data_IF_047015178225
#
_entry.id   IF_047015178225
#
_cell.length_a   1.000
_cell.length_b   1.000
_cell.length_c   1.000
_cell.angle_alpha   90.00
_cell.angle_beta   90.00
_cell.angle_gamma   90.00
#
_symmetry.space_group_name_H-M   'P 1'
#
loop_
_entity.id
_entity.type
_entity.pdbx_description
1 polymer ?
#
# COMPACT_ATOMS: atom_id res chain seq x y z
N UNK A 1 31.22 -25.78 -31.92
CA UNK A 1 30.14 -25.06 -32.66
C UNK A 1 29.96 -23.63 -31.52
N UNK A 2 30.26 -22.79 -31.68
CA UNK A 2 29.88 -21.24 -31.05
C UNK A 2 28.49 -21.15 -31.35
N UNK A 3 27.88 -21.06 -30.01
CA UNK A 3 26.48 -20.68 -30.47
C UNK A 3 26.31 -19.15 -29.54
N UNK A 4 26.72 -18.29 -30.04
CA UNK A 4 26.64 -16.72 -29.69
C UNK A 4 25.27 -16.24 -29.89
N UNK A 5 24.20 -16.74 -28.74
CA UNK A 5 23.42 -16.12 -28.46
C UNK A 5 22.83 -14.63 -28.45
N UNK A 6 23.04 -13.68 -29.78
CA UNK A 6 22.56 -12.83 -29.20
C UNK A 6 21.75 -12.14 -29.23
N UNK A 7 21.23 -12.43 -27.68
CA UNK A 7 19.89 -12.26 -26.96
C UNK A 7 20.20 -10.49 -27.00
N UNK A 8 19.36 -9.74 -27.73
CA UNK A 8 19.28 -8.28 -27.28
C UNK A 8 18.00 -8.21 -26.65
N UNK A 9 18.42 -7.92 -25.16
CA UNK A 9 18.00 -7.43 -23.59
C UNK A 9 17.43 -6.01 -24.11
N UNK A 10 16.49 -5.49 -24.05
CA UNK A 10 15.74 -4.23 -24.05
C UNK A 10 17.05 -3.54 -22.59
N UNK A 11 17.78 -2.61 -23.04
CA UNK A 11 18.16 -1.45 -21.94
C UNK A 11 17.59 -0.47 -21.26
N UNK A 12 16.75 -1.42 -19.77
CA UNK A 12 15.56 -1.00 -19.40
C UNK A 12 16.33 -0.35 -18.14
N UNK A 13 17.86 0.23 -18.03
CA UNK A 13 18.70 1.23 -17.34
C UNK A 13 17.98 2.49 -17.42
N UNK A 14 17.31 3.18 -18.88
CA UNK A 14 16.95 4.23 -18.67
C UNK A 14 15.47 4.46 -18.30
N UNK A 15 14.59 3.88 -18.55
CA UNK A 15 13.68 3.73 -18.18
C UNK A 15 13.25 3.55 -16.42
N UNK A 16 14.30 2.76 -16.01
CA UNK A 16 14.77 2.25 -14.26
C UNK A 16 14.83 4.03 -14.16
N UNK A 17 15.85 4.67 -14.52
CA UNK A 17 16.10 6.05 -13.72
C UNK A 17 15.12 6.83 -13.96
N UNK A 18 14.04 7.05 -14.63
CA UNK A 18 13.14 8.09 -15.13
C UNK A 18 11.75 7.28 -14.32
N UNK A 19 11.46 6.36 -14.33
CA UNK A 19 10.58 5.65 -13.55
C UNK A 19 10.80 6.09 -11.88
N UNK A 20 12.06 5.71 -11.03
CA UNK A 20 12.46 6.25 -10.08
C UNK A 20 12.28 7.58 -9.53
N UNK A 21 12.66 8.51 -10.58
CA UNK A 21 12.88 9.94 -10.45
C UNK A 21 11.08 10.41 -10.10
N UNK A 22 10.41 9.69 -11.14
CA UNK A 22 8.97 10.24 -10.79
C UNK A 22 8.30 9.31 -9.98
N UNK A 23 8.38 7.86 -9.26
CA UNK A 23 7.40 6.79 -8.38
C UNK A 23 8.18 7.91 -6.96
N UNK A 24 8.92 8.38 -6.72
CA UNK A 24 9.22 8.87 -5.27
C UNK A 24 8.12 10.30 -4.64
N UNK A 25 7.94 10.91 -5.87
CA UNK A 25 7.38 12.42 -5.98
C UNK A 25 5.73 11.81 -5.95
N UNK A 26 5.35 10.78 -6.91
CA UNK A 26 4.25 10.61 -7.24
C UNK A 26 3.53 9.45 -5.54
N UNK A 27 4.69 8.45 -5.42
CA UNK A 27 4.83 8.36 -4.11
C UNK A 27 3.73 8.89 -3.10
N UNK A 28 4.97 10.23 -2.46
CA UNK A 28 4.26 11.05 -1.58
C UNK A 28 2.97 11.80 -1.80
N UNK A 29 2.60 12.10 -2.70
CA UNK A 29 1.51 12.79 -3.42
C UNK A 29 0.25 11.82 -2.66
N UNK A 30 0.36 10.42 -3.37
CA UNK A 30 -0.31 9.86 -3.44
C UNK A 30 -0.57 9.02 -2.02
N UNK A 31 0.70 9.22 -1.39
CA UNK A 31 0.28 9.01 0.18
C UNK A 31 -0.38 9.96 1.35
N UNK A 32 0.54 10.78 1.11
CA UNK A 32 -0.28 12.21 2.17
C UNK A 32 -1.54 12.00 1.22
N UNK A 33 -2.62 12.53 0.47
CA UNK A 33 -3.79 12.44 -0.07
C UNK A 33 -4.53 11.27 0.21
N UNK A 34 -4.22 9.62 0.00
CA UNK A 34 -5.01 9.04 0.42
C UNK A 34 -4.71 8.33 2.17
N UNK A 35 -3.81 9.21 2.82
CA UNK A 35 -3.59 9.33 4.29
C UNK A 35 -5.19 10.11 4.75
N UNK A 36 -5.12 11.69 3.66
CA UNK A 36 -6.26 12.56 4.01
C UNK A 36 -7.07 12.14 4.35
N UNK A 37 -7.67 11.16 2.79
CA UNK A 37 -8.88 10.89 2.65
C UNK A 37 -9.70 9.47 3.59
N UNK A 38 -8.14 8.64 3.95
CA UNK A 38 -9.00 8.05 4.84
C UNK A 38 -8.84 8.17 6.48
N UNK A 39 -8.62 8.82 7.01
CA UNK A 39 -8.48 9.76 7.55
C UNK A 39 -9.92 10.33 8.15
N UNK A 40 -10.12 11.65 7.35
CA UNK A 40 -11.61 11.79 6.94
C UNK A 40 -12.70 11.05 6.90
N UNK A 41 -12.53 9.83 6.22
CA UNK A 41 -13.33 8.56 6.42
C UNK A 41 -13.14 8.11 7.72
N UNK A 42 -12.65 7.85 8.49
CA UNK A 42 -12.36 7.16 9.74
C UNK A 42 -13.30 8.46 10.68
N UNK A 43 -13.08 9.58 10.63
CA UNK A 43 -13.65 11.00 11.31
C UNK A 43 -15.31 10.55 11.15
N UNK A 44 -15.21 10.88 10.08
CA UNK A 44 -16.84 10.45 9.79
C UNK A 44 -17.70 9.42 10.11
N UNK A 45 -17.23 8.12 10.01
CA UNK A 45 -17.69 6.84 9.77
C UNK A 45 -17.51 6.58 11.50
N UNK A 46 -17.21 7.49 12.65
CA UNK A 46 -16.73 7.35 13.82
C UNK A 46 -18.21 7.96 14.74
N UNK A 47 -18.48 8.93 14.03
CA UNK A 47 -19.93 9.73 13.98
C UNK A 47 -20.74 8.79 15.22
N UNK A 48 -21.19 9.22 16.15
CA UNK A 48 -22.43 8.82 16.46
C UNK A 48 -23.51 8.33 16.15
N UNK A 49 -23.93 8.88 15.27
CA UNK A 49 -24.93 8.66 14.17
C UNK A 49 -24.63 7.74 13.06
N UNK A 50 -23.64 7.44 13.02
CA UNK A 50 -23.05 6.69 12.02
C UNK A 50 -22.90 5.20 12.63
N UNK A 51 -23.14 4.50 13.22
CA UNK A 51 -22.65 3.51 13.92
C UNK A 51 -23.30 2.56 13.60
N UNK A 52 -23.01 2.09 12.90
CA UNK A 52 -23.02 0.87 12.13
C UNK A 52 -22.17 -0.10 11.66
N UNK A 53 -22.53 -1.72 11.88
CA UNK A 53 -21.56 -2.91 11.82
C UNK A 53 -20.81 -2.78 10.47
N UNK A 54 -21.73 -1.89 9.33
CA UNK A 54 -20.63 -1.84 8.05
C UNK A 54 -19.69 -0.71 8.09
N UNK A 55 -20.31 0.71 8.72
CA UNK A 55 -19.19 1.78 9.32
C UNK A 55 -18.10 1.06 10.15
N UNK A 56 -18.21 0.18 10.90
CA UNK A 56 -16.89 -0.29 11.64
C UNK A 56 -16.11 -0.97 10.41
N UNK A 57 -16.64 -1.49 9.93
CA UNK A 57 -16.04 -2.61 8.64
C UNK A 57 -15.37 -1.67 8.13
N UNK A 58 -15.91 -0.62 7.11
CA UNK A 58 -15.77 1.05 6.58
C UNK A 58 -14.16 1.47 7.56
N UNK A 59 -14.16 1.75 8.81
CA UNK A 59 -13.46 2.20 9.59
C UNK A 59 -12.31 1.51 9.63
N UNK A 60 -12.09 0.12 9.99
CA UNK A 60 -11.31 -0.94 10.58
C UNK A 60 -10.54 -0.44 8.78
N UNK A 61 -11.32 -0.83 7.66
CA UNK A 61 -10.62 -1.10 6.32
C UNK A 61 -9.80 0.36 5.90
N UNK A 62 -10.39 2.09 6.45
CA UNK A 62 -9.10 2.96 6.62
C UNK A 62 -8.67 3.35 7.21
N UNK A 63 -8.45 2.46 8.42
CA UNK A 63 -7.13 2.74 9.49
C UNK A 63 -6.28 1.90 9.07
N UNK A 64 -6.93 0.35 8.56
CA UNK A 64 -5.40 -0.45 7.87
C UNK A 64 -4.61 0.26 6.58
N UNK A 65 -5.30 1.14 5.81
CA UNK A 65 -4.80 1.73 4.94
C UNK A 65 -3.61 2.82 5.21
N UNK A 66 -4.44 3.10 6.13
CA UNK A 66 -3.52 4.48 6.86
C UNK A 66 -2.00 4.01 7.39
N UNK A 67 -2.43 3.22 7.69
CA UNK A 67 -0.66 2.48 8.74
C UNK A 67 -0.14 1.84 7.16
N UNK A 68 -0.68 1.65 6.34
CA UNK A 68 0.07 0.79 4.97
C UNK A 68 0.93 2.08 4.36
N UNK A 69 0.17 3.28 3.96
CA UNK A 69 0.68 4.65 3.85
C UNK A 69 1.85 5.17 4.60
N UNK A 70 1.19 5.43 5.60
CA UNK A 70 2.75 5.69 6.85
C UNK A 70 3.72 4.77 6.76
N UNK A 71 4.09 3.29 6.54
CA UNK A 71 5.15 2.67 6.53
C UNK A 71 5.57 2.53 5.00
N UNK A 72 4.61 3.11 3.73
CA UNK A 72 5.36 3.16 2.56
C UNK A 72 6.56 4.58 2.66
N UNK A 73 5.84 5.64 2.96
CA UNK A 73 6.92 6.66 2.82
C UNK A 73 7.94 6.60 3.27
N UNK A 74 8.56 6.26 4.90
CA UNK A 74 9.91 5.71 4.82
C UNK A 74 10.52 4.83 3.86
N UNK A 75 9.95 4.09 3.84
CA UNK A 75 10.57 2.89 2.54
C UNK A 75 10.82 3.63 1.36
N UNK A 76 9.54 4.73 0.77
CA UNK A 76 10.18 4.80 -0.54
C UNK A 76 11.07 6.27 -0.78
N UNK A 77 11.18 6.78 0.78
CA UNK A 77 12.25 7.59 0.56
C UNK A 77 14.28 6.86 1.00
N UNK A 78 13.58 5.89 2.04
CA UNK A 78 14.71 4.75 2.04
C UNK A 78 15.59 4.18 0.69
N UNK A 79 14.62 3.93 -0.38
CA UNK A 79 14.74 3.38 -1.12
C UNK A 79 15.62 4.31 -2.15
N UNK A 80 15.21 5.36 -2.46
CA UNK A 80 16.12 6.40 -3.30
C UNK A 80 17.37 6.43 -3.00
N UNK A 81 17.75 6.24 -1.57
CA UNK A 81 18.95 6.56 -1.15
C UNK A 81 20.20 5.20 -1.13
N UNK A 82 21.16 5.13 -2.29
CA UNK A 82 21.30 4.03 -3.26
C UNK A 82 22.47 3.78 -1.48
N UNK A 83 23.05 4.19 -1.26
CA UNK A 83 23.57 4.34 0.17
C UNK A 83 23.55 3.51 1.00
N UNK A 84 22.32 3.43 1.50
CA UNK A 84 21.74 2.70 2.28
C UNK A 84 21.57 0.86 1.98
N UNK A 85 21.57 0.62 0.86
CA UNK A 85 20.58 -0.78 0.26
C UNK A 85 22.26 -1.81 0.91
N UNK A 86 22.86 -1.56 1.21
CA UNK A 86 24.16 -2.77 1.52
C UNK A 86 24.29 -2.62 3.25
N UNK A 87 23.38 -2.05 4.32
CA UNK A 87 22.87 -1.83 5.65
C UNK A 87 22.64 -2.85 6.26
N UNK A 88 22.79 -4.32 6.95
CA UNK A 88 22.29 -4.84 7.73
C UNK A 88 21.05 -4.07 8.20
N UNK A 89 20.62 -2.84 8.46
CA UNK A 89 19.39 -2.16 9.38
C UNK A 89 19.06 -1.90 8.10
N UNK A 90 18.86 -1.76 7.00
CA UNK A 90 18.07 -1.48 5.76
C UNK A 90 17.84 -2.54 5.27
N UNK A 91 18.25 -3.79 4.76
CA UNK A 91 17.86 -5.27 4.75
C UNK A 91 17.00 -5.97 5.52
N UNK A 92 16.74 -6.07 6.92
CA UNK A 92 16.01 -5.86 8.08
C UNK A 92 14.58 -5.27 7.62
N UNK A 93 15.03 -3.80 7.63
CA UNK A 93 13.93 -3.49 7.34
C UNK A 93 12.83 -3.82 5.63
N UNK A 94 13.96 -3.86 4.76
CA UNK A 94 12.85 -4.17 3.43
C UNK A 94 12.03 -5.49 3.76
N UNK A 95 12.56 -6.38 4.75
CA UNK A 95 12.05 -7.56 5.15
C UNK A 95 11.04 -7.04 5.94
N UNK A 96 10.80 -6.30 6.78
CA UNK A 96 9.68 -5.66 7.52
C UNK A 96 8.55 -5.59 6.21
N UNK A 97 8.77 -4.22 5.56
CA UNK A 97 8.33 -3.51 4.54
C UNK A 97 7.17 -4.91 3.82
N UNK A 98 8.39 -5.57 3.15
CA UNK A 98 7.43 -6.36 2.16
C UNK A 98 6.18 -7.73 3.30
N UNK A 99 6.97 -7.64 4.40
CA UNK A 99 6.03 -8.86 5.66
C UNK A 99 4.87 -7.92 5.68
N UNK A 100 5.01 -6.95 5.90
CA UNK A 100 3.56 -5.31 6.53
C UNK A 100 3.10 -5.36 5.59
N UNK A 101 3.57 -4.99 4.85
CA UNK A 101 2.51 -4.02 3.80
C UNK A 101 1.66 -5.07 3.07
N UNK A 102 2.51 -6.83 2.47
CA UNK A 102 1.70 -7.66 2.18
C UNK A 102 0.78 -7.82 3.21
N UNK A 103 0.56 -8.37 4.32
CA UNK A 103 -0.27 -8.65 5.51
C UNK A 103 -1.63 -7.59 5.72
N UNK A 104 -1.20 -6.21 5.90
CA UNK A 104 -2.19 -5.31 5.72
C UNK A 104 -2.83 -5.11 4.43
N UNK A 105 -2.64 -5.35 3.00
CA UNK A 105 -3.44 -5.25 2.15
C UNK A 105 -4.02 -6.96 1.70
N UNK A 106 -3.63 -7.47 2.42
CA UNK A 106 -4.30 -8.67 2.64
C UNK A 106 -5.37 -8.27 3.45
N UNK A 107 -5.21 -8.12 4.64
CA UNK A 107 -6.56 -7.48 6.00
C UNK A 107 -7.51 -6.94 4.94
N UNK A 108 -6.63 -5.90 4.76
CA UNK A 108 -8.46 -4.72 3.56
C UNK A 108 -8.57 -5.45 2.91
N UNK A 109 -8.07 -6.48 1.78
CA UNK A 109 -8.78 -7.18 0.82
C UNK A 109 -10.04 -7.72 1.55
N UNK A 110 -9.59 -8.82 2.46
CA UNK A 110 -10.67 -9.85 3.40
C UNK A 110 -11.91 -8.73 4.18
N UNK A 111 -10.98 -7.84 4.70
CA UNK A 111 -12.24 -6.55 5.22
C UNK A 111 -13.31 -6.27 4.13
N UNK A 112 -12.84 -6.06 2.77
CA UNK A 112 -13.40 -5.89 1.46
C UNK A 112 -14.54 -6.44 1.23
N UNK A 113 -14.20 -8.02 1.18
CA UNK A 113 -15.23 -9.04 0.75
C UNK A 113 -16.15 -9.26 2.01
N UNK A 114 -15.75 -9.27 3.16
CA UNK A 114 -16.97 -9.20 4.61
C UNK A 114 -17.54 -8.55 4.43
N UNK A 115 -17.34 -6.86 3.78
CA UNK A 115 -18.18 -6.01 3.63
C UNK A 115 -19.25 -6.47 2.64
N UNK A 116 -18.49 -6.40 1.52
CA UNK A 116 -19.30 -7.44 0.32
C UNK A 116 -20.50 -7.87 0.88
N UNK A 117 -20.03 -9.18 1.55
CA UNK A 117 -21.12 -10.67 2.15
C UNK A 117 -22.13 -9.62 3.08
N UNK A 118 -21.98 -9.04 4.28
CA UNK A 118 -22.72 -8.48 5.24
C UNK A 118 -23.78 -7.67 4.31
N UNK A 119 -23.23 -6.59 2.97
CA UNK A 119 -24.11 -5.56 2.56
C UNK A 119 -25.14 -7.18 1.80
N UNK A 120 -24.53 -8.16 1.04
CA UNK A 120 -25.21 -9.23 0.70
C UNK A 120 -26.34 -9.45 1.25
N UNK A 121 -26.10 -9.95 2.99
CA UNK A 121 -27.24 -10.74 3.69
C UNK A 121 -27.87 -9.51 4.28
N UNK A 122 -27.49 -8.28 4.49
CA UNK A 122 -28.74 -7.25 4.81
C UNK A 122 -29.88 -6.99 3.99
N UNK A 123 -29.29 -7.35 2.79
CA UNK A 123 -30.18 -7.17 1.19
C UNK A 123 -31.26 -8.22 0.90
N UNK A 124 -31.08 -9.48 1.42
CA UNK A 124 -31.40 -10.71 1.72
C UNK A 124 -32.27 -11.03 2.43
N UNK A 125 -31.76 -10.51 3.98
CA UNK A 125 -32.82 -10.74 5.03
C UNK A 125 -32.39 -9.70 5.99
N UNK A 126 -33.80 -8.61 5.77
CA UNK A 126 -33.46 -7.39 6.06
C UNK A 126 -34.07 -7.13 7.88
#
# INVERSE_FOLDING_TARGET
MNVSANATFCDLKQFSKDFRSCHIYLSFIICILGSILNILNICILSTKQMRSPTNYILTSLAIADVIVMFEYMPFAYMQDKRTAYYSYGFSSFIIFHAVFTNAFHFISCCLAIILAIWRYIAVKFP
#
